data_IF_639232441009
#
_entry.id   IF_639232441009
#
_cell.length_a   1.000
_cell.length_b   1.000
_cell.length_c   1.000
_cell.angle_alpha   90.00
_cell.angle_beta   90.00
_cell.angle_gamma   90.00
#
_symmetry.space_group_name_H-M   'P 1'
#
loop_
_entity.id
_entity.type
_entity.pdbx_description
1 polymer ?
#
# COMPACT_ATOMS: atom_id res chain seq x y z
N UNK A 1 24.56 -5.80 -16.56
CA UNK A 1 25.47 -5.98 -15.61
C UNK A 1 23.80 -6.45 -14.76
N UNK A 2 23.64 -7.91 -14.65
CA UNK A 2 22.04 -8.44 -14.10
C UNK A 2 22.18 -8.31 -12.36
N UNK A 3 21.09 -7.41 -11.97
CA UNK A 3 20.90 -7.29 -10.50
C UNK A 3 21.24 -8.56 -9.57
N UNK A 4 21.82 -8.85 -8.82
CA UNK A 4 21.54 -9.75 -7.89
C UNK A 4 20.55 -8.98 -6.85
N UNK A 5 19.23 -9.09 -6.78
CA UNK A 5 18.11 -9.21 -5.24
C UNK A 5 18.59 -10.19 -5.14
N UNK A 6 18.34 -9.19 -3.30
CA UNK A 6 18.11 -10.87 -2.68
C UNK A 6 17.00 -11.79 -2.90
N UNK A 7 17.47 -12.82 -3.15
CA UNK A 7 16.67 -14.13 -3.73
C UNK A 7 16.03 -14.91 -2.47
N UNK A 8 15.71 -14.54 -1.00
CA UNK A 8 14.91 -15.04 -0.08
C UNK A 8 15.32 -14.72 1.40
N UNK A 9 14.51 -14.92 1.99
CA UNK A 9 15.28 -15.15 3.83
C UNK A 9 14.38 -16.56 4.15
N UNK A 10 14.94 -17.24 4.31
CA UNK A 10 14.10 -18.56 5.05
C UNK A 10 14.23 -18.73 7.08
N UNK A 11 13.05 -18.30 7.12
CA UNK A 11 12.89 -18.90 8.84
C UNK A 11 12.87 -20.09 9.24
N UNK A 12 13.29 -20.80 10.25
CA UNK A 12 13.27 -22.21 10.69
C UNK A 12 12.73 -22.24 12.21
N UNK A 13 11.49 -22.19 12.47
CA UNK A 13 11.31 -22.31 13.85
C UNK A 13 11.56 -23.99 14.64
N UNK A 14 12.25 -24.18 15.40
CA UNK A 14 12.38 -25.06 15.71
C UNK A 14 11.71 -25.56 17.44
N UNK A 15 9.98 -25.43 17.22
CA UNK A 15 9.46 -26.08 18.45
C UNK A 15 8.31 -26.40 17.97
N UNK A 16 6.96 -26.64 18.79
CA UNK A 16 5.43 -26.51 18.55
C UNK A 16 4.76 -25.94 17.70
N UNK A 17 4.50 -26.07 16.62
CA UNK A 17 4.04 -25.00 16.11
C UNK A 17 2.19 -24.92 15.95
N UNK A 18 1.79 -26.11 16.72
CA UNK A 18 0.20 -26.34 16.22
C UNK A 18 -0.37 -25.51 16.35
N UNK A 19 -0.26 -24.46 17.32
CA UNK A 19 -1.28 -23.19 17.57
C UNK A 19 -1.48 -22.10 16.34
N UNK A 20 -0.03 -22.09 16.07
CA UNK A 20 0.14 -21.22 14.81
C UNK A 20 -0.58 -21.98 13.69
N UNK A 21 -0.12 -23.06 13.41
CA UNK A 21 -0.64 -24.56 12.64
C UNK A 21 -2.11 -24.26 12.02
N UNK A 22 -2.81 -24.12 13.79
CA UNK A 22 -4.61 -24.02 13.60
C UNK A 22 -4.90 -22.50 13.18
N UNK A 23 -4.41 -21.46 13.66
CA UNK A 23 -4.61 -20.01 13.66
C UNK A 23 -4.35 -19.71 11.84
N UNK A 24 -3.41 -20.06 11.21
CA UNK A 24 -2.96 -20.14 9.85
C UNK A 24 -4.68 -21.41 8.85
N UNK A 25 -4.89 -22.05 9.54
CA UNK A 25 -5.84 -22.58 8.81
C UNK A 25 -7.67 -22.29 9.12
N UNK A 26 -7.66 -21.51 10.46
CA UNK A 26 -8.83 -20.49 10.35
C UNK A 26 -8.50 -19.42 9.88
N UNK A 27 -7.40 -18.79 9.76
CA UNK A 27 -7.59 -17.67 8.42
C UNK A 27 -7.74 -18.04 7.25
N UNK A 28 -7.08 -19.08 6.76
CA UNK A 28 -7.66 -19.44 5.41
C UNK A 28 -8.88 -20.30 5.09
N UNK A 29 -9.81 -20.35 5.92
CA UNK A 29 -10.84 -20.15 5.76
C UNK A 29 -11.77 -19.16 5.71
N UNK A 30 -11.66 -18.27 6.83
CA UNK A 30 -12.04 -16.90 6.51
C UNK A 30 -12.07 -16.44 4.98
N UNK A 31 -10.74 -16.12 4.37
CA UNK A 31 -10.09 -15.76 3.48
C UNK A 31 -10.91 -16.29 2.33
N UNK A 32 -10.96 -18.05 1.96
CA UNK A 32 -11.78 -18.59 1.18
C UNK A 32 -13.48 -17.92 0.84
N UNK A 33 -13.75 -18.18 2.38
CA UNK A 33 -15.47 -17.44 2.88
C UNK A 33 -15.58 -16.13 2.04
N UNK A 34 -14.33 -15.13 2.37
CA UNK A 34 -14.79 -13.46 1.45
C UNK A 34 -14.13 -13.94 0.20
N UNK A 35 -13.48 -14.37 -0.50
CA UNK A 35 -13.01 -15.10 -1.74
C UNK A 35 -14.83 -15.30 -2.05
N UNK A 36 -15.44 -16.42 -1.83
CA UNK A 36 -16.63 -16.63 -1.99
C UNK A 36 -17.75 -15.61 -1.97
N UNK A 37 -17.69 -14.48 -0.89
CA UNK A 37 -18.56 -13.65 -1.11
C UNK A 37 -18.63 -12.60 -2.04
N UNK A 38 -17.19 -11.97 -2.35
CA UNK A 38 -16.62 -10.89 -3.49
C UNK A 38 -17.13 -11.95 -4.69
N UNK A 39 -16.84 -12.50 -4.54
CA UNK A 39 -17.46 -13.93 -6.45
C UNK A 39 -19.06 -13.57 -6.04
N UNK A 40 -19.69 -13.52 -5.08
CA UNK A 40 -20.98 -13.61 -5.24
C UNK A 40 -21.68 -12.18 -5.56
N UNK A 41 -21.36 -11.70 -4.50
CA UNK A 41 -21.21 -9.28 -5.23
C UNK A 41 -20.94 -9.24 -6.42
N UNK A 42 -19.90 -9.61 -7.07
CA UNK A 42 -19.57 -9.48 -8.22
C UNK A 42 -20.14 -9.77 -9.22
N UNK A 43 -21.45 -10.60 -8.90
CA UNK A 43 -22.51 -11.38 -9.33
C UNK A 43 -23.76 -10.97 -9.58
N UNK A 44 -24.54 -10.25 -7.98
CA UNK A 44 -25.32 -9.49 -7.65
C UNK A 44 -25.16 -8.16 -8.10
N UNK A 45 -23.68 -7.62 -8.18
CA UNK A 45 -23.95 -6.01 -8.95
C UNK A 45 -23.72 -6.46 -10.16
N UNK A 46 -25.22 -5.85 -10.89
CA UNK A 46 -24.72 -5.69 -12.57
C UNK A 46 -23.89 -4.36 -12.59
N UNK A 47 -22.70 -4.51 -13.05
CA UNK A 47 -21.55 -3.18 -13.34
C UNK A 47 -21.88 -2.33 -14.06
N UNK A 48 -23.28 -2.59 -14.84
CA UNK A 48 -24.03 -1.70 -16.01
C UNK A 48 -25.36 -1.07 -15.04
N UNK A 49 -25.74 -1.27 -13.94
CA UNK A 49 -27.10 -0.77 -13.39
C UNK A 49 -26.15 0.50 -12.46
N UNK A 50 -24.97 -0.19 -11.78
CA UNK A 50 -24.42 1.04 -10.70
C UNK A 50 -23.43 1.81 -12.09
N UNK A 51 -22.72 1.38 -12.84
CA UNK A 51 -22.38 2.63 -13.49
C UNK A 51 -22.78 3.56 -14.30
N UNK A 52 -24.34 2.82 -15.08
CA UNK A 52 -25.22 3.75 -15.48
C UNK A 52 -26.32 4.36 -14.33
N UNK A 53 -26.42 4.44 -12.84
CA UNK A 53 -26.82 4.98 -11.87
C UNK A 53 -25.54 6.32 -11.70
N UNK A 54 -24.48 5.99 -11.62
CA UNK A 54 -23.47 6.94 -11.60
C UNK A 54 -23.35 8.16 -12.39
N UNK A 55 -23.09 7.69 -13.48
CA UNK A 55 -24.12 8.30 -14.90
C UNK A 55 -25.24 8.74 -15.26
N UNK A 56 -26.14 8.58 -14.78
CA UNK A 56 -27.57 9.59 -15.32
C UNK A 56 -27.99 10.26 -13.59
N UNK A 57 -27.34 9.97 -12.38
CA UNK A 57 -27.50 10.62 -11.29
C UNK A 57 -25.66 10.63 -10.78
N UNK A 58 -24.94 11.58 -11.00
CA UNK A 58 -23.83 11.74 -9.91
C UNK A 58 -23.87 12.66 -9.13
N UNK A 59 -24.74 12.73 -8.40
CA UNK A 59 -25.06 13.25 -7.18
C UNK A 59 -25.23 12.83 -5.82
N UNK A 60 -23.68 12.42 -5.36
CA UNK A 60 -23.89 12.24 -4.12
C UNK A 60 -23.84 13.55 -3.65
N UNK A 61 -25.22 13.69 -2.63
CA UNK A 61 -25.16 14.63 -1.59
C UNK A 61 -24.61 16.37 -1.78
N UNK A 62 -25.00 17.08 -2.57
CA UNK A 62 -25.31 18.33 -2.34
C UNK A 62 -26.80 18.61 -1.96
N UNK A 63 -27.53 18.15 -1.50
CA UNK A 63 -28.83 18.93 -0.39
C UNK A 63 -28.27 18.98 1.07
N UNK A 64 -28.12 20.45 1.36
CA UNK A 64 -28.52 21.18 2.35
C UNK A 64 -26.95 21.82 2.74
N UNK A 65 -26.56 23.18 2.06
CA UNK A 65 -26.10 24.06 3.15
C UNK A 65 -26.20 25.41 1.91
N UNK A 66 -26.80 26.21 2.47
CA UNK A 66 -27.15 27.40 1.50
C UNK A 66 -25.95 28.59 1.26
N UNK A 67 -26.19 29.41 0.06
CA UNK A 67 -25.10 30.54 0.04
C UNK A 67 -23.90 29.82 -0.95
N UNK A 68 -23.82 30.36 -1.83
CA UNK A 68 -22.77 30.75 -3.09
C UNK A 68 -23.27 30.86 -4.41
N UNK A 69 -24.51 32.11 -4.53
CA UNK A 69 -24.49 32.78 -5.46
C UNK A 69 -23.97 34.05 -5.47
N UNK A 70 -22.58 34.52 -5.62
CA UNK A 70 -21.41 35.44 -4.74
C UNK A 70 -20.16 35.49 -5.20
N UNK A 71 -20.36 36.15 -6.66
CA UNK A 71 -19.03 36.94 -7.31
C UNK A 71 -17.62 36.07 -6.12
N UNK A 72 -16.73 35.69 -7.02
CA UNK A 72 -15.50 35.25 -6.12
C UNK A 72 -14.60 34.39 -7.17
N UNK A 73 -13.76 35.21 -8.21
CA UNK A 73 -13.12 34.89 -9.00
C UNK A 73 -11.58 34.91 -7.57
N UNK A 74 -11.16 32.85 -7.89
CA UNK A 74 -9.79 32.74 -7.80
C UNK A 74 -9.07 31.12 -7.88
N UNK A 75 -8.80 30.83 -9.31
CA UNK A 75 -7.92 29.78 -9.31
C UNK A 75 -8.23 28.77 -9.13
N UNK A 76 -9.07 28.18 -10.51
CA UNK A 76 -9.31 26.83 -10.33
C UNK A 76 -7.79 26.02 -10.97
N UNK A 77 -6.59 26.60 -11.17
CA UNK A 77 -5.83 25.95 -12.14
C UNK A 77 -4.33 25.65 -11.00
N UNK A 78 -4.53 25.71 -9.61
CA UNK A 78 -3.61 25.17 -8.90
C UNK A 78 -3.75 23.59 -8.21
N UNK A 79 -5.30 23.43 -7.87
CA UNK A 79 -5.07 21.80 -7.06
C UNK A 79 -4.55 20.94 -7.69
N UNK A 80 -4.42 20.46 -8.98
CA UNK A 80 -3.91 19.35 -9.69
C UNK A 80 -2.15 19.82 -9.30
N UNK A 81 -1.53 20.93 -9.52
CA UNK A 81 -0.46 20.94 -9.50
C UNK A 81 0.24 20.71 -8.30
N UNK A 82 -0.41 21.75 -7.04
CA UNK A 82 -0.26 21.21 -5.61
C UNK A 82 0.12 19.78 -5.46
N UNK A 83 -1.18 18.97 -5.45
CA UNK A 83 -1.10 17.70 -5.63
C UNK A 83 -0.01 16.71 -5.68
N UNK A 84 0.57 17.23 -6.93
CA UNK A 84 1.33 16.67 -8.03
C UNK A 84 2.45 16.93 -7.60
N UNK A 85 2.68 18.31 -7.29
CA UNK A 85 4.20 18.75 -6.24
C UNK A 85 4.40 17.97 -5.07
N UNK A 86 2.94 17.81 -4.15
CA UNK A 86 2.95 17.14 -2.73
C UNK A 86 2.88 15.71 -3.04
N UNK A 87 2.89 15.05 -4.05
CA UNK A 87 2.83 13.38 -4.34
C UNK A 87 4.80 13.29 -5.04
N UNK A 88 5.43 14.63 -5.39
CA UNK A 88 6.36 14.66 -5.72
C UNK A 88 7.60 14.67 -4.42
N UNK A 89 7.33 15.11 -3.43
CA UNK A 89 7.92 15.12 -2.43
C UNK A 89 7.66 14.04 -1.43
N UNK A 90 6.61 13.51 -1.46
CA UNK A 90 6.24 12.59 -0.77
C UNK A 90 7.29 11.12 -1.42
N UNK A 91 7.64 11.07 -2.68
CA UNK A 91 7.95 10.07 -3.50
C UNK A 91 9.60 10.64 -3.27
N UNK A 92 10.08 11.77 -3.60
CA UNK A 92 11.08 12.22 -3.63
C UNK A 92 11.92 11.77 -2.11
N UNK A 93 11.77 11.81 -0.71
CA UNK A 93 12.38 11.61 -0.27
C UNK A 93 12.76 10.21 0.23
N UNK A 94 11.90 9.10 -0.45
CA UNK A 94 11.97 7.71 -0.86
C UNK A 94 12.92 7.21 -1.00
N UNK A 95 14.09 8.06 -2.46
CA UNK A 95 15.09 8.07 -2.99
C UNK A 95 16.35 7.91 -2.41
N UNK A 96 16.42 7.94 -0.88
CA UNK A 96 17.57 7.56 -0.03
C UNK A 96 17.80 6.90 1.20
N UNK A 97 16.75 6.29 1.20
CA UNK A 97 17.05 5.13 2.33
C UNK A 97 17.27 3.29 1.36
N UNK A 98 18.29 3.62 0.69
CA UNK A 98 18.74 2.37 0.85
C UNK A 98 19.24 1.71 1.86
N UNK A 99 19.18 1.96 2.89
CA UNK A 99 19.41 2.10 4.40
C UNK A 99 19.48 0.39 4.76
N UNK A 100 20.21 -0.12 6.18
CA UNK A 100 19.95 -1.50 6.62
C UNK A 100 18.57 -2.21 7.07
N UNK A 101 18.17 -2.91 6.68
CA UNK A 101 17.13 -3.71 7.34
C UNK A 101 16.73 -3.98 8.78
N UNK A 102 16.14 -3.10 9.14
CA UNK A 102 15.92 -3.50 10.95
C UNK A 102 14.30 -3.99 10.90
N UNK A 103 15.06 -5.10 12.07
CA UNK A 103 13.88 -6.47 11.88
C UNK A 103 13.58 -6.38 13.87
N UNK A 104 12.43 -5.94 14.55
CA UNK A 104 12.20 -5.42 15.67
C UNK A 104 11.96 -7.17 15.97
N UNK A 105 12.70 -7.45 17.19
CA UNK A 105 12.34 -8.82 18.40
C UNK A 105 11.24 -8.25 19.37
N UNK A 106 10.31 -8.98 19.47
CA UNK A 106 9.41 -8.62 20.44
C UNK A 106 9.37 -10.06 21.66
N UNK A 107 9.29 -9.80 22.96
CA UNK A 107 8.66 -10.92 23.59
C UNK A 107 7.05 -10.44 24.54
N UNK A 108 6.36 -11.29 23.91
CA UNK A 108 4.87 -10.58 24.11
C UNK A 108 4.21 -9.31 23.64
N UNK A 109 4.40 -8.33 24.33
CA UNK A 109 3.83 -6.62 23.96
C UNK A 109 5.25 -5.74 24.08
N UNK A 110 6.61 -6.52 24.75
CA UNK A 110 7.90 -5.62 24.88
C UNK A 110 8.79 -5.61 23.82
N UNK A 111 9.29 -4.31 23.38
CA UNK A 111 10.47 -4.91 22.31
C UNK A 111 11.60 -4.90 23.07
N UNK A 112 12.25 -6.39 22.54
CA UNK A 112 13.47 -6.99 23.07
C UNK A 112 14.68 -6.24 22.60
N UNK A 113 14.99 -6.80 21.59
CA UNK A 113 15.97 -6.18 20.80
C UNK A 113 15.35 -5.72 18.97
N UNK A 114 16.41 -5.18 18.76
CA UNK A 114 16.39 -4.81 16.87
C UNK A 114 17.54 -5.60 15.95
N UNK A 115 16.99 -6.51 15.55
CA UNK A 115 18.04 -7.21 14.26
C UNK A 115 18.65 -6.24 13.02
N UNK A 116 19.56 -5.63 12.64
CA UNK A 116 20.11 -4.56 11.89
C UNK A 116 20.64 -5.28 10.82
N UNK A 117 20.02 -5.56 9.72
CA UNK A 117 20.95 -6.05 8.49
C UNK A 117 21.18 -5.04 7.72
N UNK A 118 22.66 -5.03 7.02
CA UNK A 118 22.67 -3.64 6.66
C UNK A 118 23.02 -4.08 4.93
N UNK A 119 22.81 -3.18 4.45
CA UNK A 119 22.46 -3.35 2.86
C UNK A 119 23.90 -2.45 2.33
N UNK A 120 24.88 -3.03 2.20
CA UNK A 120 26.13 -2.73 0.89
C UNK A 120 25.65 -2.72 -0.25
N UNK A 121 25.79 -1.11 -0.20
CA UNK A 121 25.79 0.12 -1.22
C UNK A 121 27.13 -0.87 -2.37
N UNK A 122 26.82 -1.31 -3.53
CA UNK A 122 28.07 -1.43 -4.81
C UNK A 122 28.24 -0.53 -4.96
N UNK A 123 29.03 0.13 -5.04
CA UNK A 123 29.47 1.34 -5.93
C UNK A 123 30.00 0.68 -7.28
N UNK A 124 28.84 0.88 -8.54
CA UNK A 124 29.61 0.76 -9.86
C UNK A 124 30.45 1.86 -10.80
N UNK A 125 32.00 1.29 -10.11
CA UNK A 125 32.89 2.18 -10.98
C UNK A 125 32.63 1.79 -12.43
N UNK A 126 31.73 2.49 -13.50
CA UNK A 126 31.80 2.03 -14.81
C UNK A 126 32.80 3.53 -15.22
N UNK A 127 34.04 2.59 -15.48
CA UNK A 127 35.44 3.06 -16.02
C UNK A 127 34.84 2.85 -16.98
N UNK A 128 34.79 4.81 -17.18
CA UNK A 128 34.81 5.18 -18.99
C UNK A 128 35.61 4.78 -19.78
N UNK A 129 35.53 4.06 -21.03
CA UNK A 129 36.18 3.45 -21.96
C UNK A 129 36.01 3.48 -23.30
N UNK A 130 35.97 4.70 -23.54
CA UNK A 130 35.74 5.29 -25.14
C UNK A 130 34.74 5.06 -25.84
#
# INVERSE_FOLDING_TARGET
MAGNRIQGITVEIGGDTTKLQTALKGVNTEIRNTQSQLRDVEKLLPVTGVAADMVISPQMAVADSGVITGTGTSGGADLTAGIVAALKEVLGDQKGQQGDLVIPVYLGNQLLDEVIVTAQQRMSLRSGGR
#
